data_IF_496109353585
#
_entry.id   IF_496109353585
#
_cell.length_a   1.000
_cell.length_b   1.000
_cell.length_c   1.000
_cell.angle_alpha   90.00
_cell.angle_beta   90.00
_cell.angle_gamma   90.00
#
_symmetry.space_group_name_H-M   'P 1'
#
loop_
_entity.id
_entity.type
_entity.pdbx_description
1 polymer ?
#
# COMPACT_ATOMS: atom_id res chain seq x y z
N UNK A 1 -6.54 -9.34 9.93
CA UNK A 1 -6.70 -9.14 8.48
C UNK A 1 -5.51 -8.69 7.56
N UNK A 2 -5.29 -9.40 6.35
CA UNK A 2 -4.24 -8.82 5.75
C UNK A 2 -4.16 -8.14 4.83
N UNK A 3 -3.10 -6.55 4.46
CA UNK A 3 -3.51 -5.68 3.38
C UNK A 3 -2.17 -5.47 2.62
N UNK A 4 -2.28 -5.90 1.20
CA UNK A 4 -1.52 -5.48 0.42
C UNK A 4 -1.47 -4.32 0.66
N UNK A 5 0.13 -3.88 0.48
CA UNK A 5 0.49 -2.23 0.65
C UNK A 5 1.32 -2.46 -0.87
N UNK A 6 0.80 -0.98 -1.41
CA UNK A 6 1.46 -0.76 -2.40
C UNK A 6 2.57 0.37 -2.45
N UNK A 7 3.53 0.91 -3.43
CA UNK A 7 4.40 1.48 -3.32
C UNK A 7 3.78 3.10 -2.76
N UNK A 8 3.10 3.61 -3.65
CA UNK A 8 2.15 4.64 -3.34
C UNK A 8 1.96 5.01 -1.66
N UNK A 9 1.41 3.86 -1.60
CA UNK A 9 0.65 3.94 0.29
C UNK A 9 2.28 4.00 0.43
N UNK A 10 2.92 3.26 0.80
CA UNK A 10 3.96 3.12 1.65
C UNK A 10 4.94 4.29 1.97
N UNK A 11 4.66 5.22 1.01
CA UNK A 11 5.22 6.47 0.92
C UNK A 11 4.87 7.84 1.47
N UNK A 12 3.16 7.69 1.92
CA UNK A 12 2.57 8.75 2.37
C UNK A 12 3.02 9.30 3.44
N UNK A 13 4.11 8.41 4.70
CA UNK A 13 4.46 9.48 5.93
C UNK A 13 5.57 10.12 5.53
N UNK A 14 6.11 9.87 4.04
CA UNK A 14 7.42 10.85 3.68
C UNK A 14 7.14 11.89 2.92
N UNK A 15 5.60 11.64 1.98
CA UNK A 15 5.13 12.45 1.69
C UNK A 15 3.98 13.38 1.70
N UNK A 16 3.38 12.53 3.03
CA UNK A 16 2.47 13.51 3.82
C UNK A 16 1.80 14.17 5.25
N UNK A 17 3.44 13.20 6.22
CA UNK A 17 3.53 13.08 7.33
C UNK A 17 2.69 12.74 8.04
N UNK A 18 1.54 11.57 7.51
CA UNK A 18 0.94 11.01 7.99
C UNK A 18 1.54 9.15 8.55
N UNK A 19 0.58 9.11 9.98
CA UNK A 19 1.09 8.17 10.19
C UNK A 19 0.16 7.04 9.70
N UNK A 20 0.82 6.31 8.74
CA UNK A 20 0.15 5.05 7.98
C UNK A 20 0.02 3.70 9.26
N UNK A 21 0.62 3.24 9.90
CA UNK A 21 0.42 2.33 11.03
C UNK A 21 -0.65 2.61 12.38
N UNK A 22 -0.46 3.82 12.34
CA UNK A 22 -1.94 4.48 13.80
C UNK A 22 -2.94 4.46 13.00
N UNK A 23 -2.85 5.33 11.72
CA UNK A 23 -4.08 5.54 10.98
C UNK A 23 -4.90 3.84 10.46
N UNK A 24 -4.06 3.16 9.98
CA UNK A 24 -4.46 1.34 9.88
C UNK A 24 -5.05 1.23 11.08
N UNK A 25 -4.34 1.31 12.47
CA UNK A 25 -4.85 0.75 13.45
C UNK A 25 -6.06 0.88 14.26
N UNK A 26 -6.34 2.17 13.44
CA UNK A 26 -7.57 3.16 13.64
C UNK A 26 -8.47 2.81 13.44
N UNK A 27 -8.53 2.81 11.83
CA UNK A 27 -9.37 2.28 10.50
C UNK A 27 -9.58 0.72 10.47
N UNK A 28 -9.05 -0.16 10.89
CA UNK A 28 -9.41 -1.75 10.89
C UNK A 28 -10.13 -2.13 12.43
N UNK A 29 -9.83 -1.45 13.53
CA UNK A 29 -9.72 -1.83 14.62
C UNK A 29 -9.67 -3.42 15.32
N UNK A 30 -9.11 -3.79 14.11
CA UNK A 30 -8.53 -5.02 14.36
C UNK A 30 -6.79 -5.72 13.96
N UNK A 31 -6.85 -6.61 14.59
CA UNK A 31 -5.13 -7.25 13.86
C UNK A 31 -4.51 -7.13 12.35
N UNK A 32 -3.86 -7.04 11.90
CA UNK A 32 -3.42 -6.66 10.43
C UNK A 32 -2.09 -6.87 10.35
N UNK A 33 -1.87 -6.71 9.28
CA UNK A 33 -0.56 -7.55 8.25
C UNK A 33 -0.92 -6.97 7.29
N UNK A 34 0.78 -6.65 6.99
CA UNK A 34 1.34 -5.79 5.84
C UNK A 34 1.56 -6.51 4.72
N UNK A 35 0.94 -6.65 3.67
CA UNK A 35 1.57 -7.86 2.90
C UNK A 35 2.14 -7.05 1.12
N UNK A 36 3.90 -7.30 1.11
CA UNK A 36 4.61 -6.65 0.35
C UNK A 36 5.27 -7.54 -0.76
N UNK A 37 4.59 -7.17 -1.79
CA UNK A 37 4.65 -7.83 -3.36
C UNK A 37 6.30 -7.45 -3.28
N UNK A 38 6.90 -8.48 -3.83
CA UNK A 38 8.46 -8.14 -4.21
C UNK A 38 8.72 -6.73 -5.56
N UNK A 39 7.62 -6.71 -6.58
CA UNK A 39 8.10 -5.80 -7.32
C UNK A 39 7.92 -4.47 -6.54
N UNK A 40 6.76 -4.17 -5.70
CA UNK A 40 6.81 -2.99 -4.81
C UNK A 40 8.04 -2.72 -3.96
N UNK A 41 8.41 -3.79 -3.50
CA UNK A 41 10.23 -3.17 -3.09
C UNK A 41 11.22 -3.10 -4.23
N UNK A 42 11.20 -3.53 -5.45
CA UNK A 42 11.96 -2.97 -6.44
C UNK A 42 11.67 -1.40 -7.06
N UNK A 43 10.53 -1.34 -6.62
CA UNK A 43 9.97 0.29 -7.04
C UNK A 43 10.19 1.06 -6.39
N UNK A 44 10.04 0.80 -4.70
CA UNK A 44 10.86 1.65 -3.85
C UNK A 44 11.90 1.60 -3.87
N UNK A 45 13.00 0.69 -3.88
CA UNK A 45 14.51 0.89 -4.30
C UNK A 45 15.07 1.57 -5.20
N UNK A 46 14.49 1.56 -6.47
CA UNK A 46 14.27 2.09 -7.15
C UNK A 46 14.26 3.92 -7.51
N UNK A 47 12.74 4.32 -6.74
CA UNK A 47 12.75 5.62 -6.02
C UNK A 47 13.68 6.14 -5.42
N UNK A 48 13.95 5.17 -4.76
CA UNK A 48 15.19 6.00 -3.17
C UNK A 48 16.12 6.41 -3.78
N UNK A 49 17.04 5.83 -4.64
CA UNK A 49 18.32 5.99 -6.02
C UNK A 49 17.88 7.20 -6.68
N UNK A 50 16.64 7.26 -7.49
CA UNK A 50 16.70 7.59 -8.55
C UNK A 50 15.31 9.00 -8.62
N UNK A 51 14.53 8.99 -7.42
CA UNK A 51 13.16 9.73 -7.48
C UNK A 51 13.97 11.23 -7.22
N UNK A 52 12.42 12.52 -6.99
CA UNK A 52 13.40 13.46 -6.47
C UNK A 52 13.72 13.36 -5.34
N UNK A 53 14.00 14.64 -4.82
CA UNK A 53 14.91 14.72 -3.20
C UNK A 53 13.39 14.20 -2.36
N UNK A 54 12.22 14.63 -2.41
CA UNK A 54 11.27 14.70 -1.61
C UNK A 54 10.40 13.31 -1.70
N UNK A 55 10.88 12.62 -2.86
CA UNK A 55 10.16 11.17 -3.28
C UNK A 55 11.23 9.82 -2.86
N UNK A 56 12.60 10.52 -2.75
CA UNK A 56 13.26 9.32 -2.39
C UNK A 56 13.65 9.64 -1.18
N UNK A 57 13.37 10.64 -0.14
CA UNK A 57 13.09 10.62 0.92
C UNK A 57 11.99 9.47 1.44
N UNK A 58 10.74 9.76 0.91
CA UNK A 58 9.66 9.12 1.10
C UNK A 58 9.75 7.65 0.54
N UNK A 59 10.35 7.17 -0.33
CA UNK A 59 10.78 5.79 -0.54
C UNK A 59 11.76 5.10 0.79
N UNK A 60 12.56 5.89 1.04
CA UNK A 60 14.10 5.52 2.25
C UNK A 60 12.95 4.87 3.14
N UNK A 61 11.28 5.78 3.65
CA UNK A 61 10.53 5.70 4.95
C UNK A 61 10.05 4.39 4.37
N UNK A 62 8.96 4.23 3.22
CA UNK A 62 8.52 3.15 2.48
C UNK A 62 9.09 2.09 2.51
N UNK A 63 10.75 2.11 2.64
CA UNK A 63 11.47 1.09 2.88
C UNK A 63 11.58 0.70 4.23
N UNK A 64 11.66 1.24 5.09
CA UNK A 64 11.31 0.86 6.48
C UNK A 64 9.90 0.79 7.20
N UNK A 65 8.79 0.98 6.34
CA UNK A 65 8.00 0.80 6.81
C UNK A 65 7.50 -0.92 6.25
N UNK A 66 7.72 -1.40 5.11
CA UNK A 66 8.07 -2.42 4.41
C UNK A 66 8.84 -3.32 4.89
N UNK A 67 9.78 -2.90 5.94
CA UNK A 67 10.36 -4.00 6.48
C UNK A 67 9.50 -4.86 7.85
N UNK A 68 8.29 -4.28 8.08
CA UNK A 68 7.34 -5.20 9.06
C UNK A 68 6.49 -5.71 8.94
N UNK A 69 6.17 -5.44 7.26
CA UNK A 69 5.41 -6.62 6.27
C UNK A 69 6.06 -7.39 5.90
N UNK A 70 5.01 -9.20 5.39
CA UNK A 70 5.38 -9.87 5.09
C UNK A 70 5.70 -9.86 3.64
N UNK A 71 6.95 -10.12 2.99
CA UNK A 71 7.36 -10.08 1.59
C UNK A 71 6.87 -11.38 0.89
N UNK A 72 6.04 -11.09 -0.15
CA UNK A 72 5.88 -11.98 -1.05
C UNK A 72 6.32 -12.30 -2.53
N UNK A 73 7.42 -12.93 -2.69
CA UNK A 73 7.94 -12.99 -4.04
C UNK A 73 7.16 -12.94 -5.46
N UNK A 74 7.04 -12.39 -6.06
CA UNK A 74 5.84 -12.41 -7.12
C UNK A 74 6.57 -11.81 -8.55
N UNK A 75 6.65 -12.25 -9.82
CA UNK A 75 7.52 -11.79 -10.66
C UNK A 75 6.25 -11.35 -11.62
N UNK A 76 6.61 -9.93 -12.36
CA UNK A 76 5.87 -8.91 -12.73
C UNK A 76 5.49 -7.22 -12.43
N UNK A 77 4.95 -6.68 -12.90
CA UNK A 77 4.41 -5.21 -13.11
C UNK A 77 3.48 -5.07 -12.03
N UNK A 78 3.92 -4.18 -10.60
CA UNK A 78 3.43 -4.41 -9.31
C UNK A 78 1.84 -4.25 -9.32
N UNK A 79 1.58 -3.55 -10.36
CA UNK A 79 0.30 -3.32 -9.83
C UNK A 79 -0.59 -4.21 -10.39
N UNK A 80 0.04 -5.19 -11.85
CA UNK A 80 -0.75 -6.72 -12.08
C UNK A 80 -0.48 -7.68 -10.89
N UNK A 81 0.53 -7.69 -10.43
CA UNK A 81 0.58 -8.68 -9.17
C UNK A 81 -0.37 -8.19 -7.64
N UNK A 82 -0.58 -6.99 -7.60
CA UNK A 82 -1.28 -6.36 -6.71
C UNK A 82 -2.88 -6.70 -6.83
N UNK A 83 -3.11 -6.99 -7.87
CA UNK A 83 -4.48 -6.88 -8.41
C UNK A 83 -4.62 -8.83 -8.43
N UNK A 84 -3.72 -9.24 -9.06
CA UNK A 84 -3.86 -11.20 -9.02
C UNK A 84 -3.82 -11.48 -7.71
N UNK A 85 -3.15 -10.60 -6.39
CA UNK A 85 -3.04 -10.98 -5.18
C UNK A 85 -4.27 -11.02 -5.00
N UNK A 86 -4.91 -9.81 -4.50
CA UNK A 86 -6.28 -9.37 -3.75
C UNK A 86 -7.40 -10.31 -4.35
N UNK A 87 -7.41 -10.31 -5.51
CA UNK A 87 -8.53 -11.59 -6.43
C UNK A 87 -8.69 -12.89 -5.82
N UNK A 88 -7.20 -13.48 -5.14
CA UNK A 88 -7.25 -14.39 -4.16
C UNK A 88 -8.05 -14.98 -3.04
N UNK A 89 -8.48 -13.39 -2.37
CA UNK A 89 -9.37 -13.19 -1.36
C UNK A 89 -8.99 -13.21 0.06
N UNK A 90 -9.79 -12.53 1.02
CA UNK A 90 -8.81 -12.08 1.96
C UNK A 90 -8.18 -11.17 2.34
N UNK A 91 -7.77 -10.34 1.08
CA UNK A 91 -6.82 -9.03 1.33
C UNK A 91 -8.07 -7.95 0.83
N UNK A 92 -7.37 -6.78 1.43
CA UNK A 92 -8.05 -5.13 1.50
C UNK A 92 -6.28 -4.85 0.63
N UNK A 93 -6.59 -3.38 0.05
CA UNK A 93 -5.36 -3.19 -0.79
C UNK A 93 -4.73 -1.83 -0.41
N UNK A 94 -4.07 -1.20 0.05
CA UNK A 94 -3.15 0.51 0.42
C UNK A 94 -3.22 0.71 -1.07
N UNK A 95 -3.35 1.56 -1.74
CA UNK A 95 -2.70 2.42 -2.80
C UNK A 95 -3.40 4.26 -2.38
N UNK A 96 -2.74 4.67 -3.19
CA UNK A 96 -3.29 6.02 -3.25
C UNK A 96 -3.60 6.56 -4.89
N UNK A 97 -3.56 5.50 -5.50
CA UNK A 97 -3.73 5.36 -7.18
C UNK A 97 -5.25 5.01 -7.45
N UNK A 98 -6.00 6.21 -8.48
CA UNK A 98 -7.09 5.88 -8.53
C UNK A 98 -7.71 5.17 -9.56
N UNK A 99 -7.19 4.94 -10.54
CA UNK A 99 -7.09 3.82 -11.68
C UNK A 99 -6.88 2.63 -10.74
N UNK A 100 -6.03 2.46 -9.88
CA UNK A 100 -6.40 0.62 -9.73
C UNK A 100 -7.15 0.87 -8.62
N UNK A 101 -7.11 1.55 -7.42
CA UNK A 101 -8.55 1.63 -6.77
C UNK A 101 -9.98 1.64 -7.68
N UNK A 102 -10.32 2.43 -8.79
CA UNK A 102 -11.69 1.84 -9.34
C UNK A 102 -11.31 0.38 -10.06
N UNK A 103 -10.51 -0.35 -10.34
CA UNK A 103 -10.42 -1.79 -10.78
C UNK A 103 -10.43 -2.41 -9.91
N UNK A 104 -9.79 -2.28 -8.30
CA UNK A 104 -9.95 -2.93 -7.37
C UNK A 104 -11.54 -3.13 -6.67
N UNK A 105 -12.31 -1.89 -6.72
CA UNK A 105 -13.55 -1.91 -6.61
C UNK A 105 -14.34 -2.29 -7.34
N UNK A 106 -14.12 -2.42 -8.51
CA UNK A 106 -15.12 -2.80 -9.45
C UNK A 106 -14.72 -4.55 -9.24
N UNK A 107 -14.18 -5.54 -9.06
CA UNK A 107 -13.79 -6.61 -8.65
C UNK A 107 -14.43 -7.01 -6.92
N UNK A 108 -14.97 -6.19 -6.24
CA UNK A 108 -14.76 -6.86 -5.21
C UNK A 108 -14.02 -5.60 -3.80
N UNK A 109 -12.85 -5.90 -4.43
CA UNK A 109 -11.31 -5.52 -3.56
C UNK A 109 -11.63 -4.36 -2.46
N UNK A 110 -11.30 -4.56 -1.24
CA UNK A 110 -11.54 -3.24 -0.12
C UNK A 110 -10.18 -2.33 -0.30
N UNK A 111 -10.09 -1.20 -0.34
CA UNK A 111 -9.11 -0.56 -0.72
C UNK A 111 -9.10 0.44 -0.11
N UNK A 112 -7.84 0.57 0.87
CA UNK A 112 -7.37 1.33 1.63
C UNK A 112 -6.83 2.49 1.05
N UNK A 113 -6.90 3.53 1.53
CA UNK A 113 -6.74 5.00 0.62
C UNK A 113 -6.31 6.60 1.50
N UNK A 114 -5.26 7.64 1.28
CA UNK A 114 -5.25 8.12 1.66
C UNK A 114 -6.42 9.65 1.32
N UNK A 115 -6.99 9.98 2.34
CA UNK A 115 -7.95 10.97 2.24
C UNK A 115 -7.92 12.18 2.81
N UNK A 116 -7.70 13.26 1.60
CA UNK A 116 -7.78 14.90 2.33
C UNK A 116 -6.26 15.53 2.59
N UNK A 117 -5.20 13.87 2.00
CA UNK A 117 -3.83 14.43 2.62
C UNK A 117 -3.33 14.29 4.03
N UNK A 118 -4.77 13.61 4.57
CA UNK A 118 -4.56 13.95 6.21
C UNK A 118 -4.79 12.36 7.08
N UNK A 119 -5.72 11.90 6.62
CA UNK A 119 -5.77 10.44 7.63
C UNK A 119 -6.24 8.94 6.45
N UNK A 120 -6.02 8.04 6.13
CA UNK A 120 -6.86 6.99 5.53
C UNK A 120 -8.03 6.78 6.01
N UNK A 121 -8.27 6.34 4.31
CA UNK A 121 -10.12 5.96 4.73
C UNK A 121 -10.29 4.59 3.33
N UNK A 122 -11.21 4.15 4.22
CA UNK A 122 -11.63 2.79 3.70
C UNK A 122 -12.91 3.04 2.17
N UNK A 123 -12.82 2.35 1.12
CA UNK A 123 -13.15 1.92 0.44
C UNK A 123 -13.76 0.82 0.26
N UNK A 124 -15.19 -0.27 0.44
CA UNK A 124 -15.52 -1.70 0.36
C UNK A 124 -15.78 -1.85 1.64
N UNK A 125 -16.02 -3.04 1.44
CA UNK A 125 -16.44 -3.83 3.06
C UNK A 125 -15.15 -4.75 3.82
N UNK A 126 -14.87 -4.78 4.63
CA UNK A 126 -13.81 -5.65 5.38
C UNK A 126 -14.70 -6.75 6.65
N UNK A 127 -14.19 -7.72 6.38
CA UNK A 127 -15.16 -8.53 7.29
C UNK A 127 -14.11 -8.52 8.62
#
# INVERSE_FOLDING_TARGET
MQVIADTSFLMIPGLFSVDVVGELNRLLEQPHELIIPSPVLQELMRISERGKPKEQMAAKIGLFLAKRGDVIKAKGIADEVILNLALKGGYAVGTTDAALRKELRRCGVPVIYLRQKSHLAIDGWIK
#
